data_IF_090521151117
#
_entry.id   IF_090521151117
#
_cell.length_a   1.000
_cell.length_b   1.000
_cell.length_c   1.000
_cell.angle_alpha   90.00
_cell.angle_beta   90.00
_cell.angle_gamma   90.00
#
_symmetry.space_group_name_H-M   'P 1'
#
loop_
_entity.id
_entity.type
_entity.pdbx_description
1 polymer ?
#
# COMPACT_ATOMS: atom_id res chain seq x y z
N UNK A 1 21.29 0.99 -4.40
CA UNK A 1 20.23 1.25 -3.38
C UNK A 1 19.99 2.76 -3.29
N UNK A 2 18.06 2.74 -3.61
CA UNK A 2 17.83 3.97 -3.13
C UNK A 2 17.34 3.64 -1.75
N UNK A 3 17.45 4.61 -0.56
CA UNK A 3 17.44 5.61 0.64
C UNK A 3 15.73 4.90 1.00
N UNK A 4 14.97 5.36 -0.12
CA UNK A 4 13.29 4.83 -0.10
C UNK A 4 12.76 3.47 -0.34
N UNK A 5 13.63 2.69 -1.13
CA UNK A 5 13.21 1.64 -1.55
C UNK A 5 13.90 0.69 -3.08
N UNK A 6 13.93 -0.73 -2.49
CA UNK A 6 14.52 -1.78 -3.16
C UNK A 6 13.92 -2.11 -4.31
N UNK A 7 12.64 -1.68 -4.44
CA UNK A 7 11.57 -2.44 -5.49
C UNK A 7 10.40 -1.09 -5.95
N UNK A 8 9.95 -1.20 -6.76
CA UNK A 8 8.28 -0.62 -6.77
C UNK A 8 7.23 -1.31 -6.42
N UNK A 9 6.27 -0.60 -6.00
CA UNK A 9 5.33 -1.77 -5.56
C UNK A 9 4.33 -2.67 -6.73
N UNK A 10 4.74 -2.69 -7.87
CA UNK A 10 4.41 -3.35 -8.93
C UNK A 10 5.02 -4.72 -9.50
N UNK A 11 6.44 -4.40 -8.98
CA UNK A 11 7.50 -5.47 -9.47
C UNK A 11 7.64 -6.30 -8.97
N UNK A 12 7.52 -6.67 -7.59
CA UNK A 12 7.63 -8.18 -6.81
C UNK A 12 6.90 -9.40 -7.71
N UNK A 13 7.38 -10.66 -7.63
CA UNK A 13 6.72 -11.68 -8.38
C UNK A 13 7.42 -12.71 -7.31
N UNK A 14 6.97 -14.32 -7.43
CA UNK A 14 7.47 -15.23 -6.63
C UNK A 14 9.02 -15.41 -6.85
N UNK A 15 9.69 -14.58 -7.95
CA UNK A 15 11.08 -15.11 -7.94
C UNK A 15 11.65 -14.05 -6.85
N UNK A 16 10.91 -13.22 -6.31
CA UNK A 16 11.39 -12.89 -4.97
C UNK A 16 10.99 -12.79 -3.53
N UNK A 17 10.50 -14.38 -3.81
CA UNK A 17 10.28 -15.36 -2.10
C UNK A 17 11.19 -14.78 -1.25
N UNK A 18 11.09 -14.88 0.03
CA UNK A 18 12.23 -14.88 0.94
C UNK A 18 13.03 -13.98 0.97
N UNK A 19 13.36 -12.80 0.47
CA UNK A 19 14.07 -11.74 0.08
C UNK A 19 13.71 -10.55 1.16
N UNK A 20 14.60 -10.05 1.62
CA UNK A 20 13.94 -8.61 2.41
C UNK A 20 14.23 -7.65 1.48
N UNK A 21 12.98 -6.78 1.79
CA UNK A 21 13.22 -5.62 0.35
C UNK A 21 12.04 -4.15 1.84
N UNK A 22 12.52 -3.34 0.78
CA UNK A 22 11.83 -1.94 1.43
C UNK A 22 11.03 -1.20 0.32
N UNK A 23 10.24 -1.10 0.37
CA UNK A 23 9.16 -0.68 -0.24
C UNK A 23 8.40 0.73 0.13
N UNK A 24 8.32 1.85 -1.01
CA UNK A 24 7.81 2.91 -0.42
C UNK A 24 6.29 3.97 -0.69
N UNK A 25 5.42 3.94 -0.54
CA UNK A 25 4.58 4.63 -1.52
C UNK A 25 3.15 4.92 -0.23
N UNK A 26 2.02 4.73 -1.20
CA UNK A 26 0.79 5.65 -0.10
C UNK A 26 -0.09 4.34 0.50
N UNK A 27 -0.36 4.02 1.59
CA UNK A 27 -1.26 3.45 2.26
C UNK A 27 -2.88 3.39 1.39
N UNK A 28 -3.42 2.79 0.65
CA UNK A 28 -4.12 2.88 -0.70
C UNK A 28 -5.49 2.04 0.07
N UNK A 29 -5.48 1.53 0.97
CA UNK A 29 -6.40 0.29 1.45
C UNK A 29 -5.95 -0.28 3.16
N UNK A 30 -6.89 -0.83 4.05
CA UNK A 30 -6.56 -1.51 5.12
C UNK A 30 -7.71 -1.98 5.47
N UNK A 31 -7.37 -3.44 6.03
CA UNK A 31 -8.57 -4.53 6.06
C UNK A 31 -8.25 -4.88 7.66
N UNK A 32 -8.66 -5.08 8.13
CA UNK A 32 -8.68 -5.99 9.76
C UNK A 32 -9.53 -6.71 10.09
N UNK A 33 -8.52 -8.12 10.19
CA UNK A 33 -9.01 -9.34 10.38
C UNK A 33 -8.70 -9.68 12.19
N UNK A 34 -8.59 -8.88 12.70
CA UNK A 34 -8.35 -8.80 14.15
C UNK A 34 -7.24 -9.13 14.97
N UNK A 35 -6.44 -10.44 14.10
CA UNK A 35 -5.03 -10.57 14.47
C UNK A 35 -4.01 -10.42 13.45
N UNK A 36 -4.78 -9.79 12.11
CA UNK A 36 -3.89 -9.16 10.84
C UNK A 36 -4.61 -8.30 10.33
N UNK A 37 -3.70 -7.36 9.80
CA UNK A 37 -4.01 -6.54 9.01
C UNK A 37 -3.00 -6.27 8.02
N UNK A 38 -4.03 -6.20 6.67
CA UNK A 38 -3.95 -6.16 5.67
C UNK A 38 -3.48 -4.54 5.15
N UNK A 39 -2.53 -4.60 4.28
CA UNK A 39 -2.33 -3.25 4.05
C UNK A 39 -2.23 -3.35 2.38
N UNK A 40 -2.97 -2.50 1.76
CA UNK A 40 -2.66 -2.14 0.37
C UNK A 40 -1.65 -0.75 -0.40
N UNK A 41 -0.64 -1.41 -0.25
CA UNK A 41 0.62 -0.18 -0.46
C UNK A 41 0.70 -0.03 -1.89
N UNK A 42 0.39 1.24 -2.22
CA UNK A 42 0.13 1.81 -3.76
C UNK A 42 1.64 2.42 -3.79
N UNK A 43 2.24 2.83 -5.32
CA UNK A 43 2.80 3.68 -5.88
C UNK A 43 2.23 3.94 -7.11
N UNK A 44 2.87 4.27 -7.76
CA UNK A 44 2.72 4.75 -9.83
C UNK A 44 3.19 3.51 -10.53
N UNK A 45 3.12 2.56 -10.38
CA UNK A 45 3.71 1.32 -10.74
C UNK A 45 2.97 0.21 -10.06
N UNK A 46 2.02 -0.41 -9.20
CA UNK A 46 1.14 -0.78 -8.95
C UNK A 46 0.82 -1.06 -7.27
N UNK A 47 0.38 -1.99 -6.95
CA UNK A 47 0.07 -2.21 -5.34
C UNK A 47 0.52 -3.26 -5.39
N UNK A 48 1.14 -3.42 -4.12
CA UNK A 48 1.52 -4.49 -3.62
C UNK A 48 0.54 -4.53 -1.88
N UNK A 49 0.22 -5.94 -1.52
CA UNK A 49 -0.39 -6.46 -0.27
C UNK A 49 1.01 -6.54 0.55
N UNK A 50 0.61 -5.94 1.74
CA UNK A 50 1.31 -5.83 3.17
C UNK A 50 0.49 -6.70 4.29
N UNK A 51 1.38 -7.61 5.29
CA UNK A 51 0.31 -7.64 6.17
C UNK A 51 1.14 -7.37 7.52
N UNK A 52 0.86 -7.61 8.61
CA UNK A 52 1.40 -7.29 9.73
C UNK A 52 0.22 -8.02 10.80
N UNK A 53 1.22 -8.79 11.36
CA UNK A 53 0.49 -9.77 12.85
C UNK A 53 -0.18 -8.70 14.08
N UNK A 54 -0.62 -9.17 14.96
CA UNK A 54 -0.86 -8.22 16.25
C UNK A 54 -0.01 -8.19 17.14
N UNK A 55 1.25 -9.42 16.70
CA UNK A 55 1.88 -9.68 17.76
C UNK A 55 3.01 -8.75 17.51
N UNK A 56 3.32 -8.10 16.28
CA UNK A 56 4.13 -7.19 15.94
C UNK A 56 4.04 -5.24 17.31
N UNK A 57 4.82 -5.26 17.55
CA UNK A 57 4.67 -3.75 18.17
C UNK A 57 4.32 -2.56 17.62
N UNK A 58 4.18 -2.68 15.36
CA UNK A 58 3.89 -1.33 15.15
C UNK A 58 2.46 -2.02 14.73
N UNK A 59 1.95 -2.69 14.99
CA UNK A 59 0.31 -3.41 14.46
C UNK A 59 -0.80 -1.93 14.82
N UNK A 60 -0.59 -1.71 16.16
CA UNK A 60 -1.71 -1.00 16.63
C UNK A 60 -1.41 0.86 15.73
N UNK A 61 -0.13 0.98 15.68
CA UNK A 61 0.06 2.69 15.36
C UNK A 61 -0.17 2.35 13.95
N UNK A 62 0.46 1.25 13.14
CA UNK A 62 -0.30 0.89 11.25
C UNK A 62 -1.83 0.96 11.27
N UNK A 63 -2.37 0.56 12.46
CA UNK A 63 -3.81 0.37 11.85
C UNK A 63 -4.52 1.52 12.27
N UNK A 64 -3.85 2.43 13.25
CA UNK A 64 -4.85 3.77 13.87
C UNK A 64 -4.01 4.87 12.55
N UNK A 65 -3.00 4.38 11.37
CA UNK A 65 -2.82 5.37 10.13
C UNK A 65 -3.53 6.03 9.25
N UNK A 66 -4.39 7.16 9.29
CA UNK A 66 -4.98 7.39 8.06
C UNK A 66 -4.23 6.81 6.81
N UNK A 67 -5.72 6.70 5.67
CA UNK A 67 -5.29 6.45 4.45
C UNK A 67 -4.43 7.78 3.75
N UNK A 68 -4.08 7.11 2.11
CA UNK A 68 -3.17 7.93 1.75
C UNK A 68 -1.56 8.70 2.19
N UNK A 69 -1.55 8.29 3.82
CA UNK A 69 -0.28 8.52 4.12
C UNK A 69 1.09 7.93 3.69
N UNK A 70 1.84 8.58 3.88
CA UNK A 70 3.02 7.67 3.53
C UNK A 70 4.21 7.53 3.91
N UNK A 71 4.32 5.79 3.53
CA UNK A 71 5.27 5.09 4.48
C UNK A 71 5.74 4.03 3.59
N UNK A 72 7.23 4.02 4.75
CA UNK A 72 8.53 3.10 3.88
C UNK A 72 8.05 1.51 4.56
N UNK A 73 7.94 0.61 3.84
CA UNK A 73 7.46 -0.87 4.65
C UNK A 73 9.00 -1.55 4.65
N UNK A 74 9.64 -2.02 5.36
CA UNK A 74 10.91 -3.07 5.80
C UNK A 74 9.83 -4.54 5.77
N UNK A 75 10.70 -5.54 5.17
CA UNK A 75 9.72 -6.88 5.66
C UNK A 75 10.14 -7.89 4.39
N UNK A 76 9.00 -9.06 4.96
CA UNK A 76 9.93 -10.58 3.90
C UNK A 76 9.35 -10.47 3.06
N UNK A 77 9.08 -10.82 1.57
CA UNK A 77 8.78 -11.45 0.33
C UNK A 77 7.96 -12.78 0.74
N UNK A 78 6.76 -13.11 1.11
CA UNK A 78 6.22 -14.41 1.03
C UNK A 78 5.10 -14.92 -0.06
N UNK A 79 5.07 -16.04 -0.28
CA UNK A 79 4.08 -16.43 -1.35
C UNK A 79 2.43 -16.21 -0.09
N UNK A 80 1.50 -15.58 -1.18
CA UNK A 80 -0.03 -16.15 -0.39
C UNK A 80 -0.62 -17.52 -0.78
N UNK A 81 -1.08 -17.76 0.14
CA UNK A 81 -1.90 -19.57 -0.15
C UNK A 81 -2.76 -19.47 -1.41
N UNK A 82 -2.84 -20.49 -1.92
CA UNK A 82 -3.40 -20.77 -3.37
C UNK A 82 -4.77 -20.15 -3.59
N UNK A 83 -5.83 -20.17 -2.40
CA UNK A 83 -7.13 -19.46 -2.28
C UNK A 83 -6.60 -17.47 -2.22
N UNK A 84 -5.77 -17.70 -1.69
CA UNK A 84 -5.51 -16.09 -1.71
C UNK A 84 -4.54 -15.44 -2.63
N UNK A 85 -4.55 -16.36 -3.81
CA UNK A 85 -3.96 -15.42 -4.66
C UNK A 85 -5.01 -14.35 -5.57
N UNK A 86 -4.56 -12.76 -5.47
CA UNK A 86 -5.20 -12.22 -6.50
C UNK A 86 -4.53 -12.02 -7.78
N UNK A 87 -5.20 -12.46 -8.78
CA UNK A 87 -4.86 -12.17 -10.47
C UNK A 87 -5.57 -10.65 -10.86
N UNK A 88 -5.95 -9.82 -10.38
CA UNK A 88 -6.04 -8.52 -10.85
C UNK A 88 -5.15 -7.66 -10.76
N UNK A 89 -3.78 -8.13 -9.93
CA UNK A 89 -2.55 -7.37 -9.67
C UNK A 89 -1.66 -7.85 -9.97
N UNK A 90 -0.32 -7.46 -10.94
CA UNK A 90 0.68 -8.22 -10.88
C UNK A 90 1.39 -8.65 -8.96
N UNK A 91 1.58 -8.34 -8.63
CA UNK A 91 2.26 -8.78 -7.30
C UNK A 91 1.28 -10.04 -6.62
N UNK A 92 -0.08 -10.14 -7.05
CA UNK A 92 -0.85 -10.70 -6.03
C UNK A 92 -0.59 -12.24 -5.77
N UNK A 93 0.62 -12.47 -6.66
CA UNK A 93 0.63 -14.21 -5.68
C UNK A 93 1.55 -14.17 -4.58
N UNK A 94 2.29 -12.94 -4.35
CA UNK A 94 2.88 -12.75 -3.07
C UNK A 94 2.11 -11.79 -2.21
N UNK A 95 2.52 -11.39 -1.00
CA UNK A 95 2.38 -10.04 0.03
C UNK A 95 3.86 -10.42 0.71
N UNK A 96 3.65 -8.91 1.48
CA UNK A 96 5.02 -8.87 2.36
C UNK A 96 4.86 -9.04 3.80
N UNK A 97 5.03 -9.72 4.33
CA UNK A 97 5.02 -9.56 5.83
C UNK A 97 6.19 -8.40 6.35
N UNK A 98 5.40 -7.78 7.23
CA UNK A 98 6.05 -6.38 7.62
C UNK A 98 6.81 -6.48 8.87
N UNK A 99 7.77 -6.10 8.51
CA UNK A 99 9.00 -6.19 10.00
C UNK A 99 9.02 -5.23 10.71
N UNK A 100 8.74 -3.93 10.66
CA UNK A 100 8.74 -2.46 10.56
C UNK A 100 8.60 -1.34 9.29
N UNK A 101 7.91 -0.23 10.00
CA UNK A 101 7.85 0.81 8.74
C UNK A 101 8.05 2.35 9.47
N UNK A 102 8.06 3.46 8.53
CA UNK A 102 8.56 4.44 8.51
C UNK A 102 7.20 5.52 8.70
N UNK A 103 7.04 6.47 8.71
CA UNK A 103 5.45 7.17 8.20
C UNK A 103 6.78 8.97 7.51
N UNK A 104 6.89 8.75 6.54
CA UNK A 104 7.85 8.93 5.66
C UNK A 104 6.88 10.85 5.48
N UNK A 105 5.42 11.27 5.50
CA UNK A 105 4.50 11.85 5.28
C UNK A 105 2.90 11.26 5.65
N UNK A 106 2.53 12.24 6.83
CA UNK A 106 1.44 11.88 7.33
C UNK A 106 0.36 12.79 6.57
N UNK A 107 -1.26 12.17 5.86
CA UNK A 107 -1.81 12.49 5.80
C UNK A 107 -3.48 13.05 6.66
N UNK A 108 -3.39 14.39 6.59
CA UNK A 108 -4.23 15.22 6.75
C UNK A 108 -5.79 14.70 6.12
N UNK A 109 -7.10 15.34 6.50
CA UNK A 109 -8.44 15.08 5.61
C UNK A 109 -7.79 15.29 4.34
N UNK A 110 -8.77 14.26 3.53
CA UNK A 110 -8.45 14.64 2.10
C UNK A 110 -9.75 15.19 1.45
N UNK A 111 -9.82 16.36 0.74
CA UNK A 111 -10.83 16.71 -0.19
C UNK A 111 -11.13 16.30 -1.31
N UNK A 112 -10.23 15.85 -1.25
CA UNK A 112 -11.04 14.24 -2.73
C UNK A 112 -9.75 12.86 -2.38
N UNK A 113 -10.64 12.06 -2.02
CA UNK A 113 -10.43 10.59 -1.71
C UNK A 113 -9.56 9.83 -2.67
N UNK A 114 -8.67 9.37 -2.88
CA UNK A 114 -8.05 8.89 -3.69
C UNK A 114 -8.74 7.30 -4.21
N UNK A 115 -9.20 6.60 -2.92
CA UNK A 115 -9.75 5.69 -2.73
C UNK A 115 -11.27 5.20 -2.94
N UNK A 116 -11.72 6.29 -3.30
CA UNK A 116 -13.39 6.38 -3.59
C UNK A 116 -13.92 6.53 -5.20
N UNK A 117 -14.74 5.47 -5.77
CA UNK A 117 -15.26 5.26 -6.51
C UNK A 117 -16.33 6.68 -7.06
N UNK A 118 -16.53 7.69 -6.11
CA UNK A 118 -17.48 8.86 -6.24
C UNK A 118 -16.71 9.77 -7.50
N UNK A 119 -17.67 10.10 -8.34
CA UNK A 119 -17.53 11.28 -9.02
C UNK A 119 -17.52 12.72 -8.53
N UNK A 120 -16.49 13.12 -8.67
CA UNK A 120 -16.08 14.69 -8.36
C UNK A 120 -16.78 15.84 -9.50
N UNK A 121 -16.87 17.41 -9.13
CA UNK A 121 -16.94 17.62 -10.31
C UNK A 121 -15.65 18.00 -10.91
N UNK A 122 -15.51 18.39 -12.18
CA UNK A 122 -14.68 18.66 -13.05
C UNK A 122 -13.84 20.32 -11.93
N UNK A 123 -14.54 20.78 -11.43
CA UNK A 123 -13.98 21.98 -10.63
C UNK A 123 -13.28 21.52 -9.32
N UNK A 124 -13.77 20.38 -8.73
CA UNK A 124 -13.01 19.88 -7.68
C UNK A 124 -11.70 19.26 -8.11
N UNK A 125 -11.75 18.36 -9.03
CA UNK A 125 -11.04 17.30 -9.36
C UNK A 125 -9.33 18.48 -10.42
N UNK A 126 -9.79 19.59 -10.99
CA UNK A 126 -8.84 20.34 -11.32
C UNK A 126 -8.05 21.17 -10.20
N UNK A 127 -9.13 21.87 -9.03
CA UNK A 127 -8.55 22.15 -7.90
C UNK A 127 -7.67 21.49 -6.85
N UNK A 128 -7.66 20.08 -6.94
CA UNK A 128 -7.23 18.91 -6.51
C UNK A 128 -5.95 18.41 -7.27
N UNK A 129 -5.96 18.74 -8.31
CA UNK A 129 -5.42 17.78 -9.61
C UNK A 129 -4.07 16.87 -9.12
N UNK A 130 -3.60 17.33 -8.18
CA UNK A 130 -2.49 16.25 -7.77
C UNK A 130 -2.89 15.08 -6.73
N UNK A 131 -4.03 15.34 -6.86
CA UNK A 131 -5.22 13.87 -6.02
C UNK A 131 -5.87 13.26 -6.80
N UNK A 132 -6.15 14.17 -7.83
CA UNK A 132 -7.12 13.25 -9.07
C UNK A 132 -6.09 12.44 -9.51
N UNK A 133 -4.60 12.94 -10.28
CA UNK A 133 -3.78 12.26 -10.57
C UNK A 133 -3.44 10.76 -9.74
N UNK A 134 -3.63 10.53 -9.43
CA UNK A 134 -2.97 9.24 -8.21
C UNK A 134 -4.31 8.14 -8.20
N UNK A 135 -5.75 8.75 -9.21
CA UNK A 135 -6.60 7.53 -8.88
C UNK A 135 -6.63 6.78 -10.53
N UNK A 136 -7.16 5.47 -9.89
CA UNK A 136 -7.17 4.97 -11.04
C UNK A 136 -7.44 5.11 -11.97
N UNK A 137 -8.56 5.56 -12.78
CA UNK A 137 -9.48 6.57 -13.35
C UNK A 137 -8.94 7.90 -13.93
N UNK A 138 -8.03 8.11 -14.51
CA UNK A 138 -8.04 9.43 -15.05
C UNK A 138 -8.35 9.61 -15.61
N UNK A 139 -9.81 10.76 -15.89
CA UNK A 139 -10.76 11.49 -16.66
C UNK A 139 -9.98 12.61 -16.99
#
# INVERSE_FOLDING_TARGET
MSKYRTHTCGELTKKHKNKEISLSGWVNKKRDHGNLLFVDLRDNYGITQCVIQKSNSNFSQLEKLPLETVVKINGKVVARSTDAINLEIKTGEIEISISSFEVLGFTKELPLPVFSDQEYSEEIRLKYRFLDLRRKKIH
#
